data_IF_569153567979
#
_entry.id   IF_569153567979
#
_cell.length_a   1.000
_cell.length_b   1.000
_cell.length_c   1.000
_cell.angle_alpha   90.00
_cell.angle_beta   90.00
_cell.angle_gamma   90.00
#
_symmetry.space_group_name_H-M   'P 1'
#
loop_
_entity.id
_entity.type
_entity.pdbx_description
1 polymer ?
#
# COMPACT_ATOMS: atom_id res chain seq x y z
N UNK A 1 -8.59 -0.38 -21.57
CA UNK A 1 -8.93 -0.46 -20.49
C UNK A 1 -8.38 -1.79 -20.06
N UNK A 2 -9.46 -3.36 -20.14
CA UNK A 2 -8.83 -4.23 -19.92
C UNK A 2 -7.57 -4.90 -20.38
N UNK A 3 -7.47 -4.42 -21.51
CA UNK A 3 -6.04 -4.45 -22.53
C UNK A 3 -4.60 -3.78 -22.02
N UNK A 4 -5.12 -2.43 -21.12
CA UNK A 4 -4.56 -1.62 -20.55
C UNK A 4 -3.83 -2.10 -19.13
N UNK A 5 -5.07 -2.87 -18.26
CA UNK A 5 -4.66 -3.32 -16.91
C UNK A 5 -3.99 -4.97 -17.29
N UNK A 6 -3.88 -5.19 -18.46
CA UNK A 6 -2.97 -6.43 -18.77
C UNK A 6 -1.68 -6.16 -18.58
N UNK A 7 -1.37 -4.66 -19.62
CA UNK A 7 -0.20 -4.33 -20.04
C UNK A 7 0.37 -4.04 -18.56
N UNK A 8 -0.47 -3.25 -17.84
CA UNK A 8 0.08 -2.33 -16.59
C UNK A 8 0.61 -3.72 -15.18
N UNK A 9 -0.29 -4.89 -15.42
CA UNK A 9 -0.18 -6.15 -14.52
C UNK A 9 1.46 -6.98 -14.82
N UNK A 10 1.30 -6.58 -16.38
CA UNK A 10 2.61 -7.44 -17.39
C UNK A 10 3.87 -6.37 -16.50
N UNK A 11 3.85 -5.02 -16.78
CA UNK A 11 5.02 -4.48 -16.57
C UNK A 11 5.16 -4.45 -15.18
N UNK A 12 4.37 -4.41 -14.20
CA UNK A 12 4.77 -4.50 -12.56
C UNK A 12 4.88 -5.73 -12.88
N UNK A 13 4.50 -7.00 -13.30
CA UNK A 13 5.10 -8.47 -12.47
C UNK A 13 7.12 -8.27 -13.23
N UNK A 14 7.31 -7.54 -14.27
CA UNK A 14 9.04 -7.58 -15.02
C UNK A 14 9.67 -6.80 -13.73
N UNK A 15 9.01 -5.27 -13.41
CA UNK A 15 10.10 -4.44 -12.17
C UNK A 15 9.84 -5.13 -11.04
N UNK A 16 8.81 -6.71 -10.28
CA UNK A 16 8.80 -7.01 -9.02
C UNK A 16 9.71 -8.41 -9.80
N UNK A 17 10.06 -8.81 -10.63
CA UNK A 17 11.11 -9.83 -11.37
C UNK A 17 12.11 -9.23 -10.99
N UNK A 18 12.89 -8.40 -11.46
CA UNK A 18 14.08 -7.36 -11.02
C UNK A 18 14.57 -7.48 -10.19
N UNK A 19 13.53 -7.01 -9.63
CA UNK A 19 13.54 -6.74 -7.61
C UNK A 19 13.92 -7.70 -7.23
N UNK A 20 13.16 -9.09 -7.07
CA UNK A 20 13.36 -10.13 -6.66
C UNK A 20 14.82 -10.77 -6.99
N UNK A 21 15.73 -10.34 -8.44
CA UNK A 21 16.94 -11.08 -9.13
C UNK A 21 17.63 -10.05 -8.55
N UNK A 22 17.69 -8.80 -8.22
CA UNK A 22 18.24 -7.65 -7.52
C UNK A 22 19.02 -8.54 -5.98
N UNK A 23 17.54 -8.77 -5.38
CA UNK A 23 17.62 -9.23 -3.72
C UNK A 23 18.78 -10.86 -3.61
N UNK A 24 18.23 -11.22 -4.48
CA UNK A 24 18.53 -12.95 -5.04
C UNK A 24 20.30 -12.96 -5.06
N UNK A 25 20.76 -11.77 -6.00
CA UNK A 25 22.01 -11.14 -6.00
C UNK A 25 22.92 -10.78 -4.77
N UNK A 26 22.38 -9.69 -3.98
CA UNK A 26 22.84 -9.21 -2.73
C UNK A 26 22.99 -9.98 -1.48
N UNK A 27 22.06 -11.14 -1.46
CA UNK A 27 21.67 -12.37 -0.55
C UNK A 27 21.65 -13.57 -0.99
N UNK A 28 22.94 -13.86 -1.72
CA UNK A 28 22.78 -15.16 -1.99
C UNK A 28 23.63 -15.88 -1.03
N UNK A 29 23.32 -16.97 -0.84
CA UNK A 29 23.57 -18.35 0.42
C UNK A 29 22.67 -17.44 1.68
N UNK A 30 21.76 -17.08 1.33
CA UNK A 30 20.90 -16.90 2.50
C UNK A 30 20.61 -17.47 3.71
N UNK A 31 20.26 -18.81 3.78
CA UNK A 31 20.18 -20.15 4.20
C UNK A 31 21.42 -20.56 5.08
N UNK A 32 22.19 -20.39 4.08
CA UNK A 32 23.55 -20.83 5.12
C UNK A 32 24.32 -19.52 6.20
N UNK A 33 24.56 -18.96 5.60
CA UNK A 33 24.03 -17.69 5.73
C UNK A 33 23.69 -17.31 7.74
N UNK A 34 21.98 -17.53 7.72
CA UNK A 34 21.11 -17.55 8.54
C UNK A 34 21.62 -18.64 9.32
N UNK A 35 22.08 -20.33 8.81
CA UNK A 35 22.33 -21.04 10.10
C UNK A 35 24.22 -20.87 10.79
N UNK A 36 24.92 -19.64 9.72
CA UNK A 36 25.93 -19.58 10.56
C UNK A 36 25.69 -18.41 11.35
N UNK A 37 25.11 -17.36 11.54
CA UNK A 37 24.94 -16.79 12.06
C UNK A 37 24.32 -17.08 13.79
N UNK A 38 23.26 -17.66 14.12
CA UNK A 38 22.64 -18.66 14.93
C UNK A 38 23.56 -19.25 15.48
N UNK A 39 24.48 -20.26 14.86
CA UNK A 39 25.55 -20.92 14.94
C UNK A 39 26.21 -20.13 15.90
N UNK A 40 26.60 -19.03 15.55
CA UNK A 40 27.45 -17.92 16.73
C UNK A 40 27.34 -17.17 17.53
N UNK A 41 25.31 -17.53 17.28
CA UNK A 41 24.71 -16.74 18.19
C UNK A 41 24.18 -17.14 19.31
N UNK A 42 24.51 -19.49 19.14
CA UNK A 42 23.87 -20.01 20.33
C UNK A 42 25.68 -20.38 21.05
N UNK A 43 26.61 -20.17 20.39
CA UNK A 43 28.35 -20.29 20.95
C UNK A 43 27.85 -19.33 22.32
N UNK A 44 27.45 -17.96 21.44
CA UNK A 44 27.46 -16.79 22.37
C UNK A 44 26.61 -17.14 23.97
N UNK A 45 25.58 -17.95 23.27
CA UNK A 45 24.74 -17.75 24.66
C UNK A 45 24.68 -19.04 24.99
N UNK A 46 25.64 -20.55 24.64
CA UNK A 46 26.31 -20.95 25.64
C UNK A 46 27.12 -20.75 26.88
N UNK A 47 28.45 -19.43 26.60
CA UNK A 47 29.35 -18.94 27.23
C UNK A 47 28.40 -18.40 28.10
N UNK A 48 27.17 -17.68 28.31
CA UNK A 48 26.52 -16.48 29.10
C UNK A 48 26.18 -17.56 30.54
N UNK A 49 26.46 -16.49 31.58
CA UNK A 49 26.15 -16.68 33.33
C UNK A 49 24.58 -17.35 33.50
N UNK A 50 23.86 -17.68 32.81
CA UNK A 50 22.83 -17.89 33.05
C UNK A 50 21.61 -17.33 34.43
N UNK A 51 22.02 -16.02 34.17
CA UNK A 51 21.49 -15.42 35.62
C UNK A 51 20.89 -13.97 34.89
N UNK A 52 19.82 -13.87 34.51
CA UNK A 52 19.39 -12.35 33.84
C UNK A 52 19.10 -11.10 34.43
N UNK A 53 19.73 -10.96 35.40
CA UNK A 53 19.05 -10.15 36.57
C UNK A 53 19.89 -9.01 36.40
N UNK A 54 19.91 -8.04 36.62
CA UNK A 54 20.94 -6.74 36.70
C UNK A 54 22.32 -6.50 35.98
N UNK A 55 23.01 -6.34 36.57
CA UNK A 55 24.15 -6.81 35.93
C UNK A 55 24.73 -7.79 35.23
N UNK A 56 24.58 -9.04 35.66
CA UNK A 56 24.78 -10.54 35.25
C UNK A 56 23.89 -10.57 33.82
N UNK A 57 23.41 -9.60 33.48
CA UNK A 57 22.74 -9.82 31.75
C UNK A 57 23.41 -9.72 31.02
N UNK A 58 24.76 -9.09 31.01
CA UNK A 58 25.79 -8.82 30.70
C UNK A 58 27.49 -9.82 30.76
N UNK A 59 27.02 -10.56 31.66
CA UNK A 59 28.39 -11.21 32.23
C UNK A 59 28.41 -13.14 31.65
N UNK A 60 29.35 -13.24 30.57
CA UNK A 60 29.93 -14.17 29.65
C UNK A 60 31.01 -14.80 29.80
N UNK A 61 31.43 -16.18 30.00
CA UNK A 61 32.63 -16.20 29.85
C UNK A 61 33.38 -15.71 29.13
N UNK A 62 34.93 -16.02 29.52
CA UNK A 62 36.03 -14.65 28.89
C UNK A 62 36.02 -15.46 27.27
N UNK A 63 36.49 -16.45 26.54
CA UNK A 63 36.56 -16.95 25.60
C UNK A 63 35.13 -16.75 24.48
N UNK A 64 34.23 -16.16 25.30
CA UNK A 64 32.61 -16.55 24.41
C UNK A 64 32.20 -17.75 23.81
N UNK A 65 32.73 -18.37 24.78
CA UNK A 65 32.39 -19.62 24.14
C UNK A 65 32.39 -20.46 25.63
N UNK A 66 31.02 -21.89 25.69
CA UNK A 66 30.92 -22.36 26.45
C UNK A 66 32.30 -23.04 27.56
N UNK A 67 31.83 -22.40 27.97
CA UNK A 67 32.66 -22.58 29.54
C UNK A 67 32.81 -24.28 30.05
N UNK A 68 34.08 -24.43 30.50
CA UNK A 68 34.93 -26.14 30.41
C UNK A 68 33.90 -26.92 31.33
N UNK A 69 34.11 -28.04 31.67
CA UNK A 69 32.86 -28.72 32.79
C UNK A 69 33.57 -28.46 33.72
N UNK A 70 32.80 -27.75 35.11
CA UNK A 70 32.55 -27.46 36.71
C UNK A 70 33.24 -26.02 36.62
N UNK A 71 33.17 -25.69 35.43
CA UNK A 71 33.33 -23.67 35.90
C UNK A 71 32.07 -23.48 35.84
N UNK A 72 30.99 -23.36 36.43
CA UNK A 72 29.86 -22.95 36.83
C UNK A 72 29.55 -21.45 37.15
N UNK A 73 29.12 -20.53 37.14
CA UNK A 73 28.97 -19.21 37.53
C UNK A 73 28.41 -19.43 38.91
N UNK A 74 29.29 -18.91 39.62
CA UNK A 74 28.71 -18.60 41.21
C UNK A 74 27.90 -17.71 42.00
N UNK A 75 26.72 -17.39 41.79
CA UNK A 75 25.87 -16.13 42.07
C UNK A 75 26.33 -16.03 43.36
N UNK A 76 26.75 -16.81 44.39
CA UNK A 76 26.63 -16.17 45.54
C UNK A 76 27.83 -15.74 45.81
N UNK A 77 29.16 -15.92 45.21
CA UNK A 77 30.54 -15.48 44.85
C UNK A 77 29.94 -13.89 43.90
N UNK A 78 29.62 -13.81 43.16
CA UNK A 78 28.85 -12.78 42.13
C UNK A 78 28.02 -11.36 42.79
N UNK A 79 26.91 -12.25 43.98
CA UNK A 79 26.38 -11.25 44.75
C UNK A 79 27.48 -10.32 45.36
N UNK A 80 28.44 -10.85 45.99
CA UNK A 80 29.33 -9.92 46.81
C UNK A 80 30.45 -8.97 46.52
N UNK A 81 29.86 -8.70 45.30
CA UNK A 81 30.87 -7.59 44.52
C UNK A 81 31.92 -8.31 43.70
N UNK A 82 32.43 -9.64 43.48
CA UNK A 82 33.25 -10.14 42.92
C UNK A 82 32.58 -10.56 41.86
N UNK A 83 33.48 -10.91 40.60
CA UNK A 83 33.52 -11.37 39.69
C UNK A 83 33.64 -12.67 39.70
N UNK A 84 33.34 -14.15 39.95
CA UNK A 84 34.27 -15.37 39.78
C UNK A 84 34.93 -15.30 38.43
N UNK A 85 36.10 -16.37 38.74
CA UNK A 85 37.08 -16.21 37.78
C UNK A 85 37.04 -17.01 36.33
N UNK A 86 37.32 -16.17 35.30
CA UNK A 86 37.00 -16.73 33.90
C UNK A 86 35.81 -16.19 33.48
N UNK A 87 35.15 -15.40 34.35
CA UNK A 87 33.60 -14.50 33.66
C UNK A 87 34.36 -12.86 33.78
N UNK A 88 33.42 -12.56 32.91
CA UNK A 88 33.52 -11.01 32.40
C UNK A 88 32.02 -10.49 31.65
N UNK A 89 32.21 -9.14 32.18
CA UNK A 89 31.06 -8.58 31.39
C UNK A 89 31.53 -7.75 30.49
N UNK A 90 30.93 -7.99 29.12
CA UNK A 90 31.28 -7.54 27.92
C UNK A 90 30.92 -6.09 27.80
N UNK A 91 32.38 -5.62 27.51
CA UNK A 91 32.60 -4.39 27.04
C UNK A 91 32.00 -4.02 25.95
N UNK A 92 31.69 -2.70 25.46
CA UNK A 92 30.94 -2.25 24.14
C UNK A 92 32.36 -2.52 23.34
N UNK A 93 33.70 -2.88 23.19
CA UNK A 93 34.32 -3.36 22.66
C UNK A 93 33.77 -4.11 21.74
N UNK A 94 33.99 -5.25 22.98
CA UNK A 94 34.08 -6.78 22.96
C UNK A 94 32.45 -7.07 22.31
N UNK A 95 31.81 -6.13 22.35
CA UNK A 95 30.47 -6.24 21.66
C UNK A 95 30.55 -6.08 20.31
N UNK A 96 31.25 -4.68 19.94
CA UNK A 96 31.46 -4.35 18.63
C UNK A 96 32.13 -5.09 17.81
N UNK A 97 33.24 -6.16 18.02
CA UNK A 97 34.23 -6.70 17.54
C UNK A 97 33.42 -7.83 17.70
N UNK A 98 32.80 -8.70 18.42
CA UNK A 98 31.59 -9.87 18.23
C UNK A 98 30.64 -9.60 17.08
N UNK A 99 30.18 -8.50 16.52
CA UNK A 99 29.30 -8.28 16.15
C UNK A 99 29.74 -8.40 14.32
N UNK A 100 31.19 -7.38 14.46
CA UNK A 100 31.69 -7.47 13.16
C UNK A 100 32.28 -9.11 12.73
N UNK A 101 32.19 -9.79 13.69
CA UNK A 101 32.07 -11.33 13.06
C UNK A 101 30.65 -12.17 12.66
N UNK A 102 29.66 -11.84 12.96
CA UNK A 102 28.54 -11.71 12.67
C UNK A 102 28.06 -11.63 11.23
N UNK A 103 27.58 -12.56 10.48
CA UNK A 103 27.15 -12.23 8.84
C UNK A 103 26.76 -10.71 8.46
N UNK A 104 27.06 -10.37 7.93
CA UNK A 104 26.08 -9.75 6.81
C UNK A 104 25.40 -8.76 6.99
N UNK A 105 24.55 -7.60 8.72
CA UNK A 105 23.77 -6.95 8.98
C UNK A 105 23.79 -5.87 8.42
N UNK A 106 25.12 -5.50 8.01
CA UNK A 106 25.38 -4.45 6.99
C UNK A 106 25.38 -4.31 5.90
N UNK A 107 24.90 -5.36 4.91
CA UNK A 107 24.66 -5.72 3.75
C UNK A 107 23.16 -6.11 3.75
N UNK A 108 22.27 -6.66 5.01
CA UNK A 108 20.83 -7.14 4.48
C UNK A 108 19.76 -5.87 4.54
N UNK A 109 20.39 -5.14 5.36
CA UNK A 109 19.60 -3.81 6.22
C UNK A 109 19.05 -3.24 5.39
N UNK A 110 20.26 -2.50 4.21
CA UNK A 110 20.06 -1.46 3.57
C UNK A 110 19.23 -2.15 2.58
N UNK A 111 19.52 -3.63 1.57
CA UNK A 111 19.05 -4.10 0.80
C UNK A 111 17.76 -3.76 0.77
N UNK A 112 17.21 -4.73 2.01
CA UNK A 112 15.88 -4.43 2.41
C UNK A 112 15.02 -3.67 2.55
N UNK A 113 15.50 -2.20 3.35
CA UNK A 113 15.12 -0.77 3.39
C UNK A 113 15.23 -0.64 1.59
N UNK A 114 15.98 -0.53 0.81
CA UNK A 114 15.92 -0.26 -0.58
C UNK A 114 14.54 -0.72 -1.22
N UNK A 115 14.33 -2.42 -1.20
CA UNK A 115 13.28 -2.89 -1.69
C UNK A 115 12.31 -2.88 -1.08
N UNK A 116 12.26 -2.64 0.00
CA UNK A 116 11.03 -2.22 0.57
C UNK A 116 10.31 -0.67 -0.14
N UNK A 117 11.36 0.08 -0.31
CA UNK A 117 10.87 1.19 -0.69
C UNK A 117 10.68 1.36 -2.30
N UNK A 118 10.89 0.35 -2.70
CA UNK A 118 11.16 -0.39 -4.24
C UNK A 118 9.00 -0.96 -4.09
N UNK A 119 9.08 -1.46 -3.45
CA UNK A 119 7.99 -3.02 -3.41
C UNK A 119 6.57 -2.22 -3.01
N UNK A 120 6.76 -0.91 -2.14
CA UNK A 120 5.70 -0.69 -1.66
C UNK A 120 4.73 -0.17 -2.60
N UNK A 121 5.40 1.15 -3.12
CA UNK A 121 4.70 1.64 -4.24
C UNK A 121 4.16 0.41 -5.19
N UNK A 122 5.11 -0.37 -5.77
CA UNK A 122 4.44 -1.24 -6.75
C UNK A 122 3.21 -1.93 -6.04
N UNK A 123 2.97 -2.43 -5.14
CA UNK A 123 1.82 -3.37 -4.84
C UNK A 123 0.49 -2.04 -4.70
N UNK A 124 1.01 -1.06 -3.93
CA UNK A 124 0.02 0.03 -4.16
C UNK A 124 -0.72 0.32 -5.44
N UNK A 125 0.46 0.42 -6.21
CA UNK A 125 -0.31 0.64 -7.66
C UNK A 125 -0.35 -0.02 -8.45
N UNK A 126 -0.25 -1.50 -8.01
CA UNK A 126 -0.91 -2.41 -8.21
C UNK A 126 -2.41 -3.00 -7.79
N UNK A 127 -2.69 -2.43 -6.34
CA UNK A 127 -3.77 -2.30 -5.42
C UNK A 127 -5.05 -1.38 -6.21
N UNK A 128 -4.20 -0.23 -6.31
CA UNK A 128 -5.12 0.97 -6.83
C UNK A 128 -5.30 0.68 -8.62
N UNK A 129 -4.63 0.07 -9.56
CA UNK A 129 -5.01 0.12 -10.69
C UNK A 129 -6.00 -1.97 -11.03
N UNK A 130 -5.95 -2.38 -10.11
CA UNK A 130 -6.90 -3.39 -10.04
C UNK A 130 -7.83 -3.52 -9.34
N UNK A 131 -8.16 -2.05 -8.38
CA UNK A 131 -9.77 -1.78 -7.77
C UNK A 131 -10.91 -1.86 -8.52
N UNK A 132 -10.62 -1.86 -10.46
CA UNK A 132 -11.55 -1.87 -11.17
C UNK A 132 -12.23 -3.35 -10.83
N UNK A 133 -11.61 -4.76 -10.85
CA UNK A 133 -11.66 -5.56 -10.81
C UNK A 133 -12.49 -6.62 -9.47
N UNK A 134 -13.20 -5.27 -8.12
CA UNK A 134 -13.79 -5.32 -7.34
C UNK A 134 -15.46 -5.29 -7.88
N UNK A 135 -15.38 -5.41 -8.97
CA UNK A 135 -17.11 -5.09 -10.03
C UNK A 135 -17.04 -6.05 -11.02
N UNK A 136 -15.86 -7.04 -10.98
CA UNK A 136 -15.94 -8.15 -11.80
C UNK A 136 -16.07 -9.03 -11.28
N UNK A 137 -17.51 -10.53 -11.81
CA UNK A 137 -16.74 -11.68 -11.79
C UNK A 137 -15.75 -12.95 -11.45
N UNK A 138 -15.50 -13.54 -10.41
CA UNK A 138 -14.76 -14.52 -10.41
C UNK A 138 -13.44 -13.66 -10.34
N UNK A 139 -13.12 -12.48 -9.88
CA UNK A 139 -11.94 -11.79 -9.73
C UNK A 139 -11.69 -11.02 -8.06
N UNK A 140 -12.67 -11.46 -7.31
CA UNK A 140 -12.92 -10.72 -6.34
C UNK A 140 -11.70 -11.33 -5.04
N UNK A 141 -11.44 -12.78 -4.80
CA UNK A 141 -10.21 -13.73 -4.23
C UNK A 141 -9.04 -12.77 -4.74
N UNK A 142 -8.71 -12.88 -5.61
CA UNK A 142 -7.39 -12.44 -6.11
C UNK A 142 -7.15 -11.39 -5.46
N UNK A 143 -8.16 -10.18 -5.80
CA UNK A 143 -8.08 -8.84 -5.21
C UNK A 143 -7.84 -8.58 -3.70
N UNK A 144 -8.62 -9.32 -3.02
CA UNK A 144 -8.75 -9.55 -1.48
C UNK A 144 -6.88 -9.94 -1.07
N UNK A 145 -6.30 -11.25 -2.11
CA UNK A 145 -5.16 -11.46 -2.22
C UNK A 145 -4.23 -10.48 -2.46
N UNK A 146 -4.39 -9.67 -3.32
CA UNK A 146 -3.65 -8.34 -3.66
C UNK A 146 -3.92 -7.38 -2.24
N UNK A 147 -4.51 -6.91 -1.84
CA UNK A 147 -4.93 -6.47 -1.19
C UNK A 147 -3.89 -6.74 0.65
N UNK A 148 -4.38 -7.65 0.96
CA UNK A 148 -3.45 -8.48 1.69
C UNK A 148 -1.87 -8.51 1.21
N UNK A 149 -1.54 -7.75 0.80
CA UNK A 149 0.20 -7.69 0.33
C UNK A 149 0.03 -7.11 0.84
N UNK A 150 -0.49 -5.85 1.18
CA UNK A 150 0.07 -4.68 1.88
C UNK A 150 0.21 -4.69 3.41
N UNK A 151 -0.98 -5.72 4.09
CA UNK A 151 -1.06 -5.84 5.37
C UNK A 151 0.77 -6.79 6.00
N UNK A 152 1.60 -5.18 6.68
CA UNK A 152 2.67 -5.55 6.98
C UNK A 152 3.93 -5.50 6.32
N UNK A 153 5.01 -4.73 6.75
CA UNK A 153 5.50 -4.48 5.94
C UNK A 153 7.41 -5.34 6.37
N UNK A 154 7.26 -5.08 7.72
CA UNK A 154 8.31 -5.58 8.36
C UNK A 154 8.20 -5.96 10.00
N UNK A 155 8.59 -7.24 10.10
CA UNK A 155 9.17 -7.54 11.66
C UNK A 155 9.69 -6.63 12.34
N UNK A 156 9.56 -6.92 13.52
CA UNK A 156 10.53 -6.05 14.92
C UNK A 156 11.04 -7.09 15.65
N UNK A 157 12.42 -7.25 16.32
CA UNK A 157 13.17 -7.88 16.86
C UNK A 157 12.22 -8.00 18.26
N UNK A 158 11.44 -7.08 18.72
CA UNK A 158 11.03 -7.28 19.84
C UNK A 158 9.82 -8.30 19.80
N UNK A 159 9.06 -8.15 18.75
CA UNK A 159 7.98 -9.39 18.40
C UNK A 159 9.10 -11.03 18.95
N UNK A 160 10.40 -11.32 18.99
CA UNK A 160 11.05 -12.44 18.65
C UNK A 160 11.58 -12.68 20.27
N UNK A 161 11.43 -11.18 21.12
CA UNK A 161 12.42 -11.43 21.95
C UNK A 161 11.89 -12.79 23.40
N UNK A 162 10.73 -12.36 23.04
CA UNK A 162 9.85 -13.60 23.97
C UNK A 162 10.23 -15.03 23.56
N UNK A 163 10.98 -15.75 22.53
CA UNK A 163 11.54 -16.66 22.13
C UNK A 163 12.61 -17.10 22.58
N UNK A 164 13.44 -15.89 22.93
CA UNK A 164 14.73 -16.02 23.12
C UNK A 164 15.10 -15.58 25.10
N UNK A 165 14.06 -15.65 25.58
CA UNK A 165 14.06 -15.60 27.14
C UNK A 165 14.08 -16.68 27.56
N UNK A 166 14.72 -15.99 28.99
CA UNK A 166 15.50 -17.42 29.48
C UNK A 166 13.83 -17.92 30.65
N UNK A 167 13.35 -18.46 30.34
CA UNK A 167 11.59 -19.19 30.90
C UNK A 167 12.28 -19.77 32.81
N UNK A 168 13.61 -19.73 33.06
CA UNK A 168 13.45 -20.78 34.29
C UNK A 168 14.41 -20.18 35.02
N UNK A 169 13.89 -18.88 35.69
CA UNK A 169 14.27 -18.32 36.70
C UNK A 169 13.66 -18.47 37.97
N UNK A 170 14.08 -19.40 38.84
CA UNK A 170 13.39 -19.70 40.03
C UNK A 170 13.97 -18.38 40.74
N UNK A 171 13.47 -17.31 41.56
CA UNK A 171 13.75 -16.32 42.27
C UNK A 171 12.93 -16.73 43.78
N UNK A 172 13.32 -16.93 44.71
CA UNK A 172 12.34 -16.60 45.79
C UNK A 172 12.04 -15.54 46.40
N UNK A 173 13.19 -13.99 45.28
CA UNK A 173 12.52 -12.89 45.94
C UNK A 173 11.79 -12.16 44.70
N UNK A 174 10.42 -11.99 45.00
CA UNK A 174 9.68 -11.08 43.97
C UNK A 174 10.00 -9.50 43.39
N UNK A 175 10.98 -9.13 44.46
CA UNK A 175 11.45 -7.81 44.21
C UNK A 175 12.43 -7.20 43.43
N UNK A 176 13.26 -8.80 42.84
CA UNK A 176 14.50 -8.68 41.90
C UNK A 176 13.81 -9.11 40.20
N UNK A 177 12.18 -9.48 40.52
CA UNK A 177 11.23 -9.72 39.00
C UNK A 177 11.60 -8.29 38.30
N UNK A 178 11.50 -7.38 38.83
CA UNK A 178 11.68 -6.02 37.87
C UNK A 178 12.93 -5.42 37.30
N UNK A 179 14.28 -6.42 37.46
CA UNK A 179 15.39 -6.59 37.34
C UNK A 179 15.75 -7.06 36.44
N UNK A 180 14.58 -8.38 35.67
CA UNK A 180 14.94 -9.23 34.60
C UNK A 180 15.01 -8.77 33.57
N UNK A 181 16.56 -8.55 32.96
CA UNK A 181 16.92 -8.32 31.33
C UNK A 181 17.26 -9.08 30.74
N UNK A 182 16.85 -8.87 28.79
CA UNK A 182 17.36 -9.55 28.33
C UNK A 182 18.92 -9.92 27.95
N UNK A 183 19.35 -10.81 28.22
CA UNK A 183 20.81 -11.18 28.05
C UNK A 183 21.24 -10.57 26.45
N UNK A 184 22.21 -9.82 26.72
CA UNK A 184 22.94 -9.44 25.01
C UNK A 184 22.46 -10.26 23.73
N UNK A 185 23.10 -11.79 24.03
CA UNK A 185 22.73 -12.92 22.63
C UNK A 185 21.34 -13.13 22.72
N UNK A 186 20.13 -12.60 23.43
CA UNK A 186 19.07 -13.11 23.34
C UNK A 186 18.56 -11.66 21.97
N UNK A 187 19.17 -10.55 22.78
CA UNK A 187 18.73 -9.48 22.22
C UNK A 187 19.20 -9.66 20.68
N UNK A 188 19.94 -9.95 20.13
CA UNK A 188 20.83 -9.77 18.84
C UNK A 188 20.03 -11.01 18.24
N UNK A 189 19.51 -12.13 19.00
CA UNK A 189 18.93 -13.33 17.96
C UNK A 189 17.65 -12.89 17.98
N UNK A 190 16.82 -12.01 18.21
CA UNK A 190 15.94 -11.77 18.51
C UNK A 190 15.72 -10.40 17.20
N UNK A 191 16.57 -10.01 17.03
CA UNK A 191 17.07 -8.85 15.82
C UNK A 191 17.51 -9.72 14.59
N UNK A 192 18.18 -10.73 15.06
CA UNK A 192 18.47 -10.97 13.49
C UNK A 192 17.70 -12.28 12.91
N UNK A 193 16.47 -12.79 13.78
CA UNK A 193 14.90 -13.84 13.61
C UNK A 193 14.67 -12.64 12.38
N UNK A 194 14.16 -11.37 13.59
CA UNK A 194 13.18 -10.60 12.53
C UNK A 194 14.22 -10.21 11.19
N UNK A 195 14.99 -9.82 11.36
CA UNK A 195 16.41 -9.84 9.86
C UNK A 195 15.55 -10.67 8.91
N UNK A 196 15.96 -12.15 9.35
CA UNK A 196 15.73 -12.98 8.69
C UNK A 196 14.69 -13.13 7.88
N UNK A 197 13.54 -12.85 8.85
CA UNK A 197 11.83 -13.14 8.34
C UNK A 197 11.65 -12.24 7.50
N UNK A 198 12.01 -10.84 7.81
CA UNK A 198 11.83 -9.81 6.51
C UNK A 198 12.34 -9.94 5.32
N UNK A 199 13.38 -10.57 5.30
CA UNK A 199 14.15 -11.23 3.60
C UNK A 199 13.11 -12.45 3.21
N UNK A 200 12.50 -13.10 3.86
CA UNK A 200 11.58 -14.06 3.35
C UNK A 200 10.63 -13.47 3.86
N UNK A 201 9.91 -12.36 4.66
CA UNK A 201 8.23 -11.65 3.96
C UNK A 201 8.64 -11.00 2.74
N UNK A 202 9.57 -10.23 2.14
CA UNK A 202 9.88 -9.46 0.86
C UNK A 202 9.57 -9.71 -0.03
N UNK A 203 10.40 -11.33 0.38
CA UNK A 203 10.88 -12.29 -1.03
C UNK A 203 9.82 -13.34 -1.21
N UNK A 204 8.57 -13.59 0.07
CA UNK A 204 7.20 -13.74 -0.12
C UNK A 204 6.21 -12.78 -0.67
N UNK A 205 5.84 -11.78 -0.52
CA UNK A 205 5.22 -10.62 -1.14
C UNK A 205 5.87 -10.28 -2.74
N UNK A 206 6.74 -10.41 -2.88
CA UNK A 206 6.99 -10.46 -4.69
C UNK A 206 6.72 -11.29 -5.51
N UNK A 207 6.97 -12.56 -4.75
CA UNK A 207 6.38 -13.76 -5.35
C UNK A 207 4.83 -13.73 -5.54
N UNK A 208 4.32 -13.39 -4.51
CA UNK A 208 2.63 -13.45 -4.27
C UNK A 208 2.18 -12.51 -5.20
N UNK A 209 2.74 -11.24 -5.10
CA UNK A 209 2.60 -10.53 -6.01
C UNK A 209 2.19 -11.01 -7.73
N UNK A 210 3.60 -11.36 -8.31
CA UNK A 210 3.43 -12.28 -9.35
C UNK A 210 2.64 -13.13 -9.27
N UNK A 211 2.53 -13.85 -9.21
CA UNK A 211 1.44 -15.04 -9.35
C UNK A 211 0.17 -14.51 -8.82
N UNK A 212 -0.45 -13.31 -7.97
CA UNK A 212 -1.86 -13.12 -8.06
C UNK A 212 -1.80 -11.97 -9.46
N UNK A 213 -1.11 -11.44 -9.60
CA UNK A 213 -1.38 -10.48 -11.19
C UNK A 213 -1.14 -11.34 -12.28
N UNK A 214 -0.41 -12.78 -12.51
CA UNK A 214 -0.51 -13.14 -13.68
C UNK A 214 -2.05 -14.16 -14.15
N UNK A 215 -2.51 -14.30 -12.63
CA UNK A 215 -3.75 -15.13 -12.57
C UNK A 215 -5.25 -14.26 -12.37
N UNK A 216 -4.92 -12.21 -12.14
CA UNK A 216 -5.78 -11.33 -13.04
C UNK A 216 -5.57 -11.30 -14.23
N UNK A 217 -4.16 -11.58 -14.61
CA UNK A 217 -3.95 -11.55 -16.29
C UNK A 217 -4.57 -12.26 -17.16
N UNK A 218 -4.71 -13.64 -16.46
CA UNK A 218 -5.18 -14.98 -16.95
C UNK A 218 -6.50 -14.85 -16.95
N UNK A 219 -7.35 -14.42 -15.69
CA UNK A 219 -9.01 -14.53 -15.84
C UNK A 219 -9.40 -13.20 -16.41
N UNK A 220 -8.97 -12.07 -16.89
CA UNK A 220 -9.42 -10.52 -17.30
C UNK A 220 -10.70 -10.96 -18.25
N UNK A 221 -10.07 -11.67 -19.55
CA UNK A 221 -10.61 -11.66 -20.62
C UNK A 221 -12.22 -12.41 -20.52
N UNK A 222 -12.17 -13.35 -19.54
CA UNK A 222 -13.24 -13.56 -19.22
C UNK A 222 -14.36 -13.61 -18.08
N UNK A 223 -13.96 -12.19 -17.51
CA UNK A 223 -14.65 -11.45 -16.46
C UNK A 223 -15.51 -10.69 -16.93
N UNK A 224 -16.69 -10.86 -16.25
CA UNK A 224 -17.87 -9.94 -16.38
C UNK A 224 -18.50 -8.93 -15.68
N UNK A 225 -18.61 -7.62 -15.60
CA UNK A 225 -19.92 -7.11 -14.33
C UNK A 225 -20.43 -7.85 -13.50
N UNK A 226 -20.23 -7.57 -12.03
CA UNK A 226 -21.50 -8.21 -11.13
C UNK A 226 -22.57 -7.45 -11.05
N UNK A 227 -23.51 -8.13 -10.91
CA UNK A 227 -24.42 -8.12 -10.49
C UNK A 227 -25.71 -7.69 -11.45
N UNK A 228 -27.28 -7.14 -11.05
CA UNK A 228 -28.42 -7.06 -11.83
C UNK A 228 -28.06 -5.54 -12.97
N UNK A 229 -29.21 -5.48 -14.25
CA UNK A 229 -29.01 -4.05 -15.13
C UNK A 229 -28.64 -3.06 -14.18
N UNK A 230 -29.01 -2.46 -13.15
CA UNK A 230 -28.36 -1.38 -12.34
C UNK A 230 -27.67 -1.22 -11.97
N UNK A 231 -26.95 -2.52 -11.11
CA UNK A 231 -25.64 -2.61 -10.86
C UNK A 231 -24.46 -2.59 -11.73
N UNK A 232 -25.09 -3.24 -12.95
CA UNK A 232 -24.06 -2.69 -14.16
C UNK A 232 -23.22 -1.79 -14.46
N UNK A 233 -24.71 -0.93 -14.65
CA UNK A 233 -24.58 0.52 -14.99
C UNK A 233 -23.79 1.76 -14.20
N UNK A 234 -24.11 0.94 -12.45
CA UNK A 234 -23.35 1.94 -11.41
C UNK A 234 -21.91 1.41 -11.61
N UNK A 235 -21.59 0.40 -11.94
CA UNK A 235 -20.65 -0.39 -11.44
C UNK A 235 -19.48 0.37 -13.01
N UNK A 236 -20.10 0.14 -14.24
CA UNK A 236 -19.40 1.14 -15.42
C UNK A 236 -19.33 2.19 -15.13
N UNK A 237 -19.61 2.84 -14.26
CA UNK A 237 -19.69 4.29 -14.37
C UNK A 237 -18.61 4.60 -13.56
N UNK A 238 -18.56 3.64 -12.29
CA UNK A 238 -17.43 3.78 -10.93
C UNK A 238 -15.86 3.12 -11.85
N UNK A 239 -16.06 2.14 -12.78
CA UNK A 239 -14.98 1.94 -13.58
C UNK A 239 -14.63 2.94 -14.50
N UNK A 240 -15.32 3.62 -15.12
CA UNK A 240 -15.33 4.84 -16.17
C UNK A 240 -15.08 6.00 -15.44
N UNK A 241 -14.91 6.02 -14.24
CA UNK A 241 -14.43 7.66 -13.05
C UNK A 241 -13.18 7.02 -12.93
N UNK A 242 -12.99 5.73 -12.44
CA UNK A 242 -11.76 5.16 -11.76
C UNK A 242 -10.67 5.27 -13.15
N UNK A 243 -10.81 5.22 -13.91
CA UNK A 243 -9.91 5.36 -15.10
C UNK A 243 -9.72 6.72 -15.96
N UNK A 244 -9.91 7.58 -14.88
CA UNK A 244 -9.76 9.51 -15.42
C UNK A 244 -9.00 9.52 -14.19
N UNK A 245 -8.04 8.48 -13.31
CA UNK A 245 -7.69 9.12 -12.06
C UNK A 245 -6.28 9.68 -12.17
N UNK A 246 -6.28 11.29 -11.68
CA UNK A 246 -4.85 12.02 -11.49
C UNK A 246 -4.06 12.08 -12.79
N UNK A 247 -4.10 13.34 -13.28
CA UNK A 247 -3.40 13.39 -14.15
C UNK A 247 -2.71 13.67 -15.79
N UNK A 248 -3.50 14.34 -16.24
CA UNK A 248 -3.21 14.96 -17.66
C UNK A 248 -3.80 14.11 -18.59
N UNK A 249 -4.49 14.70 -19.49
CA UNK A 249 -4.71 14.72 -20.90
C UNK A 249 -5.44 13.50 -21.54
N UNK A 250 -6.49 13.35 -21.61
CA UNK A 250 -6.88 12.57 -22.81
C UNK A 250 -7.03 13.55 -23.93
N UNK A 251 -6.23 13.61 -24.75
CA UNK A 251 -5.82 13.72 -26.27
C UNK A 251 -7.23 13.12 -26.89
N UNK A 252 -7.83 13.60 -26.93
CA UNK A 252 -8.76 13.26 -27.96
C UNK A 252 -8.88 12.51 -28.92
N UNK A 253 -9.96 12.30 -29.76
CA UNK A 253 -10.62 11.81 -31.34
C UNK A 253 -10.44 10.37 -31.98
N UNK A 254 -11.87 9.56 -31.66
CA UNK A 254 -11.87 8.63 -33.31
C UNK A 254 -13.34 9.02 -32.85
N UNK A 255 -14.04 10.51 -33.36
CA UNK A 255 -14.69 10.77 -34.27
C UNK A 255 -15.05 11.78 -34.59
N UNK A 256 -13.87 12.99 -33.70
CA UNK A 256 -14.02 14.62 -34.36
C UNK A 256 -13.62 14.99 -35.71
N UNK A 257 -13.21 14.31 -36.32
CA UNK A 257 -12.05 14.26 -37.61
C UNK A 257 -12.73 14.05 -39.07
N UNK A 258 -14.04 14.03 -39.04
CA UNK A 258 -14.61 14.16 -40.33
C UNK A 258 -15.52 14.85 -40.56
N UNK A 259 -16.57 15.58 -39.76
CA UNK A 259 -17.64 16.55 -40.38
C UNK A 259 -17.62 17.95 -39.26
N UNK A 260 -17.11 18.44 -38.76
CA UNK A 260 -16.78 19.54 -38.07
C UNK A 260 -18.45 19.70 -37.56
N UNK A 261 -19.19 19.25 -37.85
CA UNK A 261 -20.56 19.44 -37.53
C UNK A 261 -21.11 18.38 -36.40
N UNK A 262 -21.17 18.78 -34.95
CA UNK A 262 -21.68 17.99 -33.41
C UNK A 262 -23.04 17.94 -34.04
N UNK A 263 -23.69 16.64 -34.52
CA UNK A 263 -25.21 16.75 -34.48
C UNK A 263 -25.88 16.77 -33.26
N UNK A 264 -26.42 17.89 -32.71
CA UNK A 264 -26.77 17.92 -31.49
C UNK A 264 -28.50 17.70 -32.09
N UNK A 265 -29.03 16.67 -32.11
CA UNK A 265 -30.09 15.97 -32.65
C UNK A 265 -30.67 15.73 -31.58
N UNK A 266 -31.38 16.67 -30.46
CA UNK A 266 -32.29 16.80 -29.34
C UNK A 266 -33.41 17.14 -29.71
N UNK A 267 -33.50 15.16 -29.61
CA UNK A 267 -35.03 14.25 -29.98
C UNK A 267 -36.48 15.02 -28.63
N UNK A 268 -36.05 15.67 -28.12
CA UNK A 268 -37.11 15.83 -27.10
C UNK A 268 -36.67 17.06 -26.46
N UNK A 269 -37.28 18.47 -27.04
CA UNK A 269 -36.49 19.83 -26.13
C UNK A 269 -37.13 19.74 -25.28
N UNK A 270 -38.82 19.56 -25.13
CA UNK A 270 -39.61 19.49 -24.19
C UNK A 270 -38.38 19.19 -23.00
N UNK A 271 -38.15 17.49 -22.64
CA UNK A 271 -37.64 17.25 -22.31
C UNK A 271 -36.55 17.91 -21.16
N UNK A 272 -35.76 18.45 -22.43
CA UNK A 272 -34.30 19.70 -21.78
C UNK A 272 -34.62 20.54 -21.49
N UNK A 273 -35.90 21.31 -21.70
CA UNK A 273 -36.28 22.77 -21.55
C UNK A 273 -36.82 22.32 -19.67
N UNK A 274 -37.52 21.03 -19.72
CA UNK A 274 -38.05 20.65 -18.19
C UNK A 274 -36.94 20.41 -16.91
N UNK A 275 -35.71 19.76 -17.75
CA UNK A 275 -34.54 19.42 -16.89
C UNK A 275 -33.87 20.80 -16.38
N UNK A 276 -34.01 21.85 -17.64
CA UNK A 276 -32.68 22.90 -17.12
C UNK A 276 -34.21 24.11 -16.40
N UNK A 277 -35.29 23.60 -16.41
CA UNK A 277 -35.85 24.46 -15.33
C UNK A 277 -36.13 23.49 -13.69
N UNK A 278 -35.58 22.40 -14.04
CA UNK A 278 -35.86 21.59 -12.47
C UNK A 278 -34.13 21.53 -11.94
N UNK A 279 -33.04 22.46 -12.83
CA UNK A 279 -31.81 22.36 -12.22
C UNK A 279 -31.87 23.85 -11.89
N UNK A 280 -32.47 24.65 -12.19
CA UNK A 280 -33.28 25.91 -11.82
C UNK A 280 -33.67 26.43 -10.70
N UNK A 281 -34.62 25.11 -10.24
CA UNK A 281 -35.18 25.02 -8.95
C UNK A 281 -34.26 24.58 -7.89
N UNK A 282 -33.35 23.46 -8.39
CA UNK A 282 -32.53 22.71 -7.44
C UNK A 282 -31.41 23.99 -7.05
N UNK A 283 -30.88 24.95 -7.72
CA UNK A 283 -30.03 25.84 -7.50
C UNK A 283 -30.27 26.60 -6.96
N UNK A 284 -31.47 27.27 -6.20
CA UNK A 284 -32.15 28.20 -5.43
C UNK A 284 -31.73 27.42 -4.05
N UNK A 285 -32.13 25.94 -3.71
CA UNK A 285 -32.27 25.26 -2.58
C UNK A 285 -31.25 24.82 -2.01
N UNK A 286 -29.82 25.01 -2.57
CA UNK A 286 -28.90 24.63 -2.34
C UNK A 286 -27.57 25.57 -1.85
N UNK A 287 -27.16 25.40 -0.21
CA UNK A 287 -26.50 26.02 0.13
C UNK A 287 -24.70 26.18 0.49
N UNK A 288 -24.72 25.02 -0.84
CA UNK A 288 -23.08 24.66 -1.34
C UNK A 288 -22.50 26.30 -2.00
N UNK A 289 -23.39 27.02 -2.82
CA UNK A 289 -22.89 27.87 -3.87
C UNK A 289 -23.43 29.16 -2.99
N UNK A 290 -22.54 30.15 -3.50
CA UNK A 290 -22.66 31.43 -2.93
C UNK A 290 -23.62 32.40 -3.57
N UNK A 291 -24.44 33.62 -3.65
CA UNK A 291 -25.11 34.10 -4.27
C UNK A 291 -24.58 34.44 -5.35
N UNK A 292 -23.61 34.93 -5.70
CA UNK A 292 -22.55 35.24 -7.06
C UNK A 292 -22.86 33.93 -8.12
N UNK A 293 -22.61 33.07 -7.59
CA UNK A 293 -21.85 31.69 -8.35
C UNK A 293 -23.60 31.35 -8.93
N UNK A 294 -24.42 31.43 -8.27
CA UNK A 294 -25.74 31.32 -8.36
C UNK A 294 -26.78 31.94 -9.26
N UNK A 295 -26.24 33.12 -9.15
CA UNK A 295 -26.51 34.39 -10.24
C UNK A 295 -26.03 34.21 -11.78
N UNK A 296 -24.71 33.72 -11.75
CA UNK A 296 -23.68 33.22 -13.08
C UNK A 296 -24.17 32.08 -13.78
N UNK A 297 -24.88 30.85 -12.49
CA UNK A 297 -25.12 29.97 -13.45
C UNK A 297 -26.33 29.67 -13.99
N UNK A 298 -27.16 30.60 -13.06
CA UNK A 298 -28.68 31.04 -13.80
C UNK A 298 -28.95 31.66 -14.90
N UNK A 299 -27.70 32.75 -15.08
CA UNK A 299 -27.43 33.41 -16.55
C UNK A 299 -27.39 32.57 -17.78
N UNK A 300 -26.73 31.80 -17.30
CA UNK A 300 -25.99 30.70 -18.04
C UNK A 300 -27.09 29.79 -18.94
N UNK A 301 -27.92 29.12 -17.52
CA UNK A 301 -28.88 28.47 -18.14
C UNK A 301 -29.88 29.16 -18.85
N UNK A 302 -30.58 29.99 -18.64
CA UNK A 302 -31.56 31.17 -19.62
C UNK A 302 -30.53 31.42 -20.95
N UNK A 303 -29.43 31.62 -20.84
CA UNK A 303 -28.95 31.93 -22.40
C UNK A 303 -28.99 30.36 -22.86
N UNK A 304 -28.98 29.06 -22.29
CA UNK A 304 -29.11 28.34 -23.29
C UNK A 304 -30.21 27.57 -23.30
N UNK A 305 -31.46 28.17 -22.90
CA UNK A 305 -33.10 27.82 -23.00
C UNK A 305 -33.41 29.07 -24.32
N UNK A 306 -32.79 30.28 -24.23
CA UNK A 306 -32.66 31.11 -24.82
C UNK A 306 -32.35 30.42 -26.47
N UNK A 307 -31.08 29.85 -26.45
CA UNK A 307 -30.46 29.08 -27.52
C UNK A 307 -31.24 28.15 -28.14
N UNK A 308 -31.75 27.17 -27.63
CA UNK A 308 -32.80 25.95 -27.62
C UNK A 308 -33.77 26.45 -28.19
N UNK A 309 -34.28 27.46 -27.97
CA UNK A 309 -35.52 28.10 -28.27
C UNK A 309 -35.76 28.92 -29.91
N UNK A 310 -34.45 28.74 -30.51
CA UNK A 310 -34.10 29.54 -31.96
C UNK A 310 -34.18 28.20 -32.84
N UNK A 311 -34.56 28.28 -33.86
CA UNK A 311 -34.65 27.27 -35.27
C UNK A 311 -33.46 26.35 -35.14
N UNK A 312 -33.88 25.34 -35.57
CA UNK A 312 -32.45 24.19 -35.11
C UNK A 312 -31.29 24.53 -36.13
N UNK A 313 -31.61 25.35 -37.21
CA UNK A 313 -30.52 25.72 -38.22
C UNK A 313 -30.30 27.04 -37.74
N UNK A 314 -30.57 28.00 -36.74
CA UNK A 314 -29.77 28.79 -36.58
C UNK A 314 -29.52 28.84 -35.06
N UNK A 315 -29.58 27.65 -34.14
CA UNK A 315 -28.75 27.64 -32.75
C UNK A 315 -27.18 27.77 -33.04
N UNK A 316 -26.58 28.30 -32.09
CA UNK A 316 -25.46 28.49 -32.08
C UNK A 316 -24.53 27.34 -31.10
N UNK A 317 -24.70 26.20 -31.59
CA UNK A 317 -24.32 24.70 -30.97
C UNK A 317 -22.68 24.85 -29.97
N UNK A 318 -22.08 25.75 -30.59
CA UNK A 318 -20.87 25.94 -29.48
C UNK A 318 -21.25 27.09 -28.36
N UNK A 319 -21.82 27.81 -28.60
CA UNK A 319 -22.46 28.56 -27.35
C UNK A 319 -22.99 27.73 -25.97
N UNK A 320 -23.97 27.20 -26.68
CA UNK A 320 -24.68 25.79 -25.65
C UNK A 320 -23.50 25.37 -25.07
N UNK A 321 -22.47 24.36 -25.87
CA UNK A 321 -21.34 23.97 -25.02
C UNK A 321 -20.92 24.37 -24.33
N UNK A 322 -20.26 25.87 -24.92
CA UNK A 322 -19.18 26.51 -23.61
C UNK A 322 -20.35 26.70 -22.46
N UNK A 323 -21.11 27.04 -22.68
CA UNK A 323 -21.59 27.32 -21.27
C UNK A 323 -22.30 26.51 -20.66
N UNK A 324 -22.54 25.40 -21.09
CA UNK A 324 -22.63 23.83 -20.35
C UNK A 324 -21.43 23.51 -19.38
N UNK A 325 -20.46 23.84 -20.11
CA UNK A 325 -19.07 23.61 -19.34
C UNK A 325 -18.47 24.82 -18.14
N UNK A 326 -19.04 26.05 -18.67
CA UNK A 326 -18.77 27.12 -17.52
C UNK A 326 -19.55 26.73 -16.42
N UNK A 327 -20.76 26.09 -16.54
CA UNK A 327 -22.31 26.01 -15.63
C UNK A 327 -21.33 24.60 -14.64
N UNK A 328 -20.68 23.29 -15.78
CA UNK A 328 -20.50 22.46 -14.72
C UNK A 328 -19.00 22.61 -13.89
N UNK A 329 -17.88 23.53 -14.03
CA UNK A 329 -17.01 24.02 -13.71
C UNK A 329 -17.45 24.29 -12.23
N UNK A 330 -18.24 25.16 -12.39
CA UNK A 330 -19.04 26.34 -11.12
C UNK A 330 -19.46 25.33 -10.12
N UNK A 331 -19.57 24.05 -10.49
CA UNK A 331 -20.64 23.36 -9.72
C UNK A 331 -20.58 21.93 -9.55
N UNK A 332 -19.10 21.70 -10.40
CA UNK A 332 -18.87 19.97 -9.65
C UNK A 332 -18.34 19.47 -8.26
N UNK A 333 -18.25 20.67 -7.28
CA UNK A 333 -18.45 20.05 -6.11
C UNK A 333 -19.49 20.26 -5.20
N UNK A 334 -20.85 20.43 -5.70
CA UNK A 334 -22.05 20.45 -5.56
C UNK A 334 -22.54 19.22 -5.94
N UNK A 335 -22.78 18.40 -5.23
CA UNK A 335 -23.24 16.80 -5.73
C UNK A 335 -24.74 16.42 -6.58
N UNK A 336 -25.33 17.88 -5.87
CA UNK A 336 -27.61 17.88 -6.12
C UNK A 336 -27.21 18.20 -7.73
N UNK A 337 -26.62 19.28 -7.79
CA UNK A 337 -26.37 20.27 -9.12
C UNK A 337 -25.76 19.38 -10.09
N UNK A 338 -24.70 19.22 -9.66
CA UNK A 338 -23.59 19.01 -10.62
C UNK A 338 -24.46 17.51 -11.44
N UNK A 339 -25.27 16.77 -10.83
CA UNK A 339 -25.95 15.32 -11.41
C UNK A 339 -26.96 16.11 -12.42
N UNK A 340 -27.67 16.81 -12.06
CA UNK A 340 -29.04 17.44 -13.20
C UNK A 340 -27.97 17.94 -14.33
N UNK A 341 -26.68 18.47 -14.40
CA UNK A 341 -26.16 19.00 -15.19
C UNK A 341 -25.79 17.76 -16.31
N UNK A 342 -25.14 17.16 -15.95
CA UNK A 342 -24.69 15.50 -16.54
C UNK A 342 -25.84 15.00 -17.03
N UNK A 343 -26.94 15.25 -16.45
CA UNK A 343 -28.43 14.64 -17.34
C UNK A 343 -28.89 15.86 -18.76
N UNK A 344 -28.45 16.95 -18.49
CA UNK A 344 -28.85 17.99 -19.14
C UNK A 344 -27.87 17.89 -20.58
N UNK A 345 -26.51 17.61 -19.86
CA UNK A 345 -25.44 18.06 -21.34
C UNK A 345 -25.82 16.05 -22.07
N UNK A 346 -25.93 14.79 -21.28
CA UNK A 346 -26.48 13.88 -22.34
C UNK A 346 -27.41 13.86 -22.75
N UNK A 347 -28.99 14.48 -22.08
CA UNK A 347 -29.81 14.55 -23.25
C UNK A 347 -29.51 15.76 -24.50
N UNK A 348 -28.44 16.52 -24.47
CA UNK A 348 -27.90 17.12 -25.48
C UNK A 348 -27.10 16.28 -25.83
N UNK A 349 -26.84 15.65 -25.62
CA UNK A 349 -24.81 14.86 -26.45
C UNK A 349 -23.96 15.94 -26.31
N UNK A 350 -23.75 16.64 -25.12
CA UNK A 350 -22.82 17.51 -25.13
C UNK A 350 -21.96 16.65 -23.85
N UNK A 351 -20.27 16.59 -24.09
CA UNK A 351 -19.69 15.60 -23.17
C UNK A 351 -19.20 16.89 -22.23
N UNK A 352 -19.22 16.49 -21.14
CA UNK A 352 -18.95 17.17 -20.01
C UNK A 352 -17.73 16.79 -19.45
N UNK A 353 -16.04 17.53 -19.90
CA UNK A 353 -14.87 16.52 -19.72
C UNK A 353 -14.27 17.93 -18.74
#
# INVERSE_FOLDING_TARGET
MLSELSISNETTIKKLESLLTNIQRNISDFEETETSCFEKLNELSDAYCKFPFGPYTEVYYYTLKRPPWGSEFDVQIGSLGRQPDGWIELTQEQKNDFEKNLPYERLITPTLSEAIGELEPLIQEAIDRNSIIENLSNLEEQYIELKKLDERWVYLGKEFIDKYKINSVLTSDLSKASAFGYPYHSRLMAFYDALYHNVRLIRGKIKTSIRVLRRINYNLPFATVKGNGDDKIKSTINIGNLVQGDGNTLTNTSNYVNSGEMNLKIENKAEVEKLLQEFLKNLDVTDELDRYQKDDIAEGVDKIITELNKQPESQDRGLIDYRLKKIWSGVKDALTVSSSIVSIASALGISLS
#
